data_IF_651720625023
#
_entry.id   IF_651720625023
#
_cell.length_a   1.000
_cell.length_b   1.000
_cell.length_c   1.000
_cell.angle_alpha   90.00
_cell.angle_beta   90.00
_cell.angle_gamma   90.00
#
_symmetry.space_group_name_H-M   'P 1'
#
loop_
_entity.id
_entity.type
_entity.pdbx_description
1 polymer ?
#
# COMPACT_ATOMS: atom_id res chain seq x y z
N UNK A 1 -22.00 19.41 19.23
CA UNK A 1 -22.13 18.13 18.44
C UNK A 1 -20.42 18.86 17.84
N UNK A 2 -19.55 18.25 18.38
CA UNK A 2 -18.02 18.00 17.59
C UNK A 2 -17.94 17.02 15.81
N UNK A 3 -18.47 18.32 14.77
CA UNK A 3 -18.36 17.41 13.63
C UNK A 3 -16.86 17.19 13.95
N UNK A 4 -16.71 15.89 13.49
CA UNK A 4 -15.12 15.42 12.83
C UNK A 4 -14.94 16.14 11.77
N UNK A 5 -13.41 16.50 11.16
CA UNK A 5 -13.52 17.51 9.94
C UNK A 5 -13.61 16.49 8.94
N UNK A 6 -14.87 15.89 8.25
CA UNK A 6 -15.57 15.68 7.64
C UNK A 6 -15.55 16.81 6.64
N UNK A 7 -15.01 16.23 5.07
CA UNK A 7 -15.66 17.09 4.01
C UNK A 7 -16.54 17.82 4.25
N UNK A 8 -16.10 19.18 3.92
CA UNK A 8 -16.70 20.60 3.57
C UNK A 8 -17.41 19.97 1.96
N UNK A 9 -18.46 19.45 2.05
CA UNK A 9 -19.39 19.45 1.16
C UNK A 9 -19.55 20.50 0.28
N UNK A 10 -18.95 20.64 -0.78
CA UNK A 10 -19.12 21.62 -1.40
C UNK A 10 -20.38 22.16 -2.46
N UNK A 11 -21.44 23.01 -2.23
CA UNK A 11 -22.47 23.15 -2.55
C UNK A 11 -22.35 23.88 -4.30
N UNK A 12 -23.51 22.59 -4.76
CA UNK A 12 -23.52 23.34 -6.50
C UNK A 12 -24.32 24.62 -6.91
N UNK A 13 -23.88 25.60 -7.48
CA UNK A 13 -24.30 26.93 -7.75
C UNK A 13 -24.90 26.80 -8.61
N UNK A 14 -26.01 25.98 -9.20
CA UNK A 14 -27.19 25.65 -10.07
C UNK A 14 -28.18 25.17 -8.95
N UNK A 15 -28.02 23.76 -8.61
CA UNK A 15 -29.23 23.57 -8.20
C UNK A 15 -28.88 23.33 -6.26
N UNK A 16 -27.85 24.13 -6.00
CA UNK A 16 -27.21 24.00 -4.70
C UNK A 16 -27.60 23.05 -3.98
N UNK A 17 -27.59 21.90 -4.18
CA UNK A 17 -27.51 20.65 -3.72
C UNK A 17 -25.89 20.12 -3.75
N UNK A 18 -25.62 19.10 -2.03
CA UNK A 18 -24.29 18.62 -2.39
C UNK A 18 -23.26 18.16 -3.24
N UNK A 19 -22.32 18.83 -3.80
CA UNK A 19 -21.35 18.05 -4.72
C UNK A 19 -20.52 16.85 -4.12
N UNK A 20 -20.82 15.68 -4.78
CA UNK A 20 -19.76 14.67 -4.09
C UNK A 20 -18.05 14.66 -5.48
N UNK A 21 -17.54 14.91 -5.07
CA UNK A 21 -15.47 14.66 -5.23
C UNK A 21 -15.84 13.13 -5.55
N UNK A 22 -15.73 13.01 -6.72
CA UNK A 22 -16.30 11.37 -7.53
C UNK A 22 -14.82 11.72 -8.19
N UNK A 23 -14.01 12.14 -8.74
CA UNK A 23 -12.84 12.55 -9.21
C UNK A 23 -12.38 13.45 -8.84
N UNK A 24 -10.87 13.77 -9.19
CA UNK A 24 -9.63 14.15 -8.47
C UNK A 24 -9.48 15.41 -8.52
N UNK A 25 -9.99 15.85 -10.15
CA UNK A 25 -9.73 17.06 -10.64
C UNK A 25 -10.78 18.25 -10.91
N UNK A 26 -12.00 17.33 -10.50
CA UNK A 26 -13.37 18.21 -10.18
C UNK A 26 -14.36 17.91 -9.41
N UNK A 27 -15.35 18.55 -8.86
CA UNK A 27 -16.27 17.95 -8.50
C UNK A 27 -17.80 17.86 -9.50
N UNK A 28 -18.46 17.09 -9.15
CA UNK A 28 -19.86 16.80 -10.27
C UNK A 28 -20.83 16.94 -8.87
N UNK A 29 -21.83 17.93 -9.40
CA UNK A 29 -22.94 17.76 -8.45
C UNK A 29 -24.38 16.85 -8.82
N UNK A 30 -24.82 16.08 -7.90
CA UNK A 30 -25.19 14.81 -8.11
C UNK A 30 -26.77 14.94 -8.57
N UNK A 31 -27.41 15.99 -8.64
CA UNK A 31 -28.57 16.36 -9.13
C UNK A 31 -28.68 16.96 -10.46
N UNK A 32 -27.97 18.18 -10.65
CA UNK A 32 -27.99 18.44 -11.99
C UNK A 32 -26.95 18.36 -12.72
N UNK A 33 -25.91 17.30 -12.24
CA UNK A 33 -24.39 16.57 -13.20
C UNK A 33 -23.60 17.82 -13.54
N UNK A 34 -23.60 19.19 -13.34
CA UNK A 34 -22.59 19.96 -13.11
C UNK A 34 -21.28 19.77 -12.61
N UNK A 35 -20.37 19.83 -13.69
CA UNK A 35 -18.56 20.00 -13.32
C UNK A 35 -18.39 20.62 -12.72
N UNK A 36 -17.70 21.17 -11.53
CA UNK A 36 -17.56 22.49 -11.53
C UNK A 36 -15.45 21.75 -10.76
N UNK A 37 -14.72 22.22 -11.47
CA UNK A 37 -13.27 22.42 -12.19
C UNK A 37 -12.60 22.41 -10.72
N UNK A 38 -12.46 22.20 -9.58
CA UNK A 38 -11.09 22.58 -8.91
C UNK A 38 -9.64 23.09 -9.23
N UNK A 39 -9.74 24.15 -8.81
CA UNK A 39 -8.34 24.11 -9.06
C UNK A 39 -7.46 24.47 -7.97
N UNK A 40 -6.34 23.16 -8.44
CA UNK A 40 -5.58 22.32 -7.02
C UNK A 40 -4.43 23.20 -7.63
N UNK A 41 -3.35 23.81 -5.77
CA UNK A 41 -2.55 24.77 -6.40
C UNK A 41 -1.89 24.37 -7.18
N UNK A 42 -1.22 25.13 -7.55
CA UNK A 42 0.35 24.50 -8.23
C UNK A 42 0.91 24.60 -7.14
N UNK A 43 1.45 22.85 -6.78
CA UNK A 43 2.34 22.60 -6.41
C UNK A 43 4.04 22.66 -7.11
N UNK A 44 4.63 23.47 -6.48
CA UNK A 44 5.91 24.33 -7.05
C UNK A 44 7.02 22.83 -6.81
N UNK A 45 7.53 21.83 -7.52
CA UNK A 45 8.61 21.06 -7.23
C UNK A 45 9.50 22.40 -6.34
N UNK A 46 10.30 22.84 -6.75
CA UNK A 46 10.85 24.12 -6.36
C UNK A 46 10.75 24.74 -5.39
N UNK A 47 9.67 24.36 -4.72
CA UNK A 47 8.93 24.42 -3.52
C UNK A 47 8.88 23.56 -2.22
N UNK A 48 8.90 22.29 -3.20
CA UNK A 48 9.16 20.68 -2.48
C UNK A 48 10.51 20.53 -1.77
N UNK A 49 11.40 21.41 -2.98
CA UNK A 49 12.85 21.36 -2.22
C UNK A 49 13.27 22.47 -2.08
N UNK A 50 13.29 23.14 -1.97
CA UNK A 50 13.76 25.14 -1.81
C UNK A 50 13.05 25.55 0.23
N UNK A 51 11.86 24.66 0.27
CA UNK A 51 10.98 25.21 1.34
C UNK A 51 10.20 24.26 2.23
N UNK A 52 10.42 24.86 3.34
CA UNK A 52 9.84 23.64 4.53
C UNK A 52 8.78 23.68 4.18
N UNK A 53 7.55 22.74 3.01
CA UNK A 53 6.24 22.60 3.06
C UNK A 53 5.37 22.44 4.33
N UNK A 54 5.51 23.63 4.98
CA UNK A 54 4.42 23.66 6.45
C UNK A 54 3.30 23.45 5.70
N UNK A 55 2.79 23.31 4.87
CA UNK A 55 1.23 22.98 4.37
C UNK A 55 0.80 21.33 5.11
N UNK A 56 1.99 20.46 4.75
CA UNK A 56 1.84 18.96 5.58
C UNK A 56 3.21 19.42 6.73
N UNK A 57 2.27 19.52 8.17
CA UNK A 57 3.18 19.30 8.89
C UNK A 57 4.46 18.29 9.03
N UNK A 58 5.49 18.93 8.48
CA UNK A 58 6.93 18.23 10.11
C UNK A 58 7.66 17.69 9.13
N UNK A 59 8.41 17.54 8.22
CA UNK A 59 9.68 17.26 7.68
C UNK A 59 9.99 17.59 6.41
N UNK A 60 11.01 17.97 6.61
CA UNK A 60 12.58 18.50 5.56
C UNK A 60 12.70 17.62 4.58
N UNK A 61 13.05 17.29 3.04
CA UNK A 61 13.74 16.71 2.47
C UNK A 61 14.83 16.03 3.88
N UNK A 62 14.49 14.71 3.83
CA UNK A 62 15.60 13.90 4.39
C UNK A 62 17.24 13.76 4.07
N UNK A 63 17.91 14.48 3.95
CA UNK A 63 19.69 14.37 3.18
C UNK A 63 19.56 13.31 4.13
N UNK A 64 21.12 13.08 3.52
CA UNK A 64 21.62 11.18 3.99
C UNK A 64 21.70 11.03 5.73
N UNK A 65 22.60 12.12 5.71
CA UNK A 65 22.46 12.37 7.51
C UNK A 65 21.45 12.05 8.36
N UNK A 66 20.35 13.20 7.77
CA UNK A 66 19.12 12.85 8.30
C UNK A 66 18.58 11.62 8.40
N UNK A 67 18.65 11.08 7.22
CA UNK A 67 18.04 9.92 7.32
C UNK A 67 18.65 8.93 7.72
N UNK A 68 20.05 8.91 8.10
CA UNK A 68 21.13 8.44 9.17
C UNK A 68 20.87 8.37 10.42
N UNK A 69 20.33 9.41 10.82
CA UNK A 69 20.58 9.74 12.16
C UNK A 69 18.93 9.80 12.75
N UNK A 70 18.25 9.99 11.84
CA UNK A 70 16.58 9.61 12.30
C UNK A 70 15.64 8.95 12.05
N UNK A 71 16.31 8.13 11.05
CA UNK A 71 15.08 6.81 10.23
C UNK A 71 14.79 5.76 10.87
N UNK A 72 15.44 5.63 12.69
CA UNK A 72 15.13 4.82 13.51
C UNK A 72 13.94 5.21 13.92
N UNK A 73 13.67 6.56 14.43
CA UNK A 73 13.03 6.98 15.11
C UNK A 73 11.29 7.13 14.42
N UNK A 74 11.59 6.91 13.01
CA UNK A 74 10.54 6.81 12.21
C UNK A 74 9.94 5.59 11.78
N UNK A 75 10.62 4.17 12.33
CA UNK A 75 10.59 2.96 12.03
C UNK A 75 10.30 2.15 13.17
N UNK A 76 8.98 2.03 12.91
CA UNK A 76 8.50 1.09 14.06
C UNK A 76 7.91 -0.64 14.01
N UNK A 77 9.56 -1.12 14.44
CA UNK A 77 8.66 -2.81 14.63
C UNK A 77 8.90 -3.30 15.46
N UNK A 78 7.63 -4.11 15.62
CA UNK A 78 7.20 -5.06 16.65
C UNK A 78 7.53 -6.30 16.42
N UNK A 79 6.70 -7.18 17.42
CA UNK A 79 7.25 -8.28 17.37
C UNK A 79 6.04 -9.13 16.03
N UNK A 80 7.17 -9.61 15.29
CA UNK A 80 6.49 -9.87 13.38
C UNK A 80 7.97 -9.74 12.85
N UNK A 81 8.86 -8.53 12.95
CA UNK A 81 10.36 -8.51 12.15
C UNK A 81 11.25 -9.53 12.42
N UNK A 82 11.27 -10.32 12.08
CA UNK A 82 12.61 -11.17 11.99
C UNK A 82 14.15 -10.89 11.97
N UNK A 83 14.46 -10.12 11.28
CA UNK A 83 15.59 -9.30 10.67
C UNK A 83 15.45 -7.99 10.24
N UNK A 84 16.22 -6.97 10.48
CA UNK A 84 16.55 -6.03 9.99
C UNK A 84 17.94 -5.30 8.84
N UNK A 85 18.18 -4.92 8.11
CA UNK A 85 19.43 -4.98 7.40
C UNK A 85 19.25 -3.71 6.00
N UNK A 86 20.27 -2.77 6.21
CA UNK A 86 21.05 -1.89 5.77
C UNK A 86 21.56 -2.41 4.59
N UNK A 87 20.50 -1.56 3.54
CA UNK A 87 21.73 -1.82 1.76
C UNK A 87 21.68 -0.25 1.55
N UNK A 88 22.73 -0.23 0.34
CA UNK A 88 23.17 1.07 -0.13
C UNK A 88 23.20 0.53 -1.60
N UNK A 89 22.84 1.61 -2.33
CA UNK A 89 22.77 1.36 -3.73
C UNK A 89 23.19 2.79 -4.34
N UNK A 90 23.56 3.12 -5.49
CA UNK A 90 23.64 4.67 -5.55
C UNK A 90 23.01 5.53 -6.07
N UNK A 91 21.87 5.12 -5.75
CA UNK A 91 20.65 5.78 -5.54
C UNK A 91 19.50 6.03 -4.63
N UNK A 92 19.66 4.92 -3.51
CA UNK A 92 19.14 4.75 -2.54
C UNK A 92 19.69 4.23 -1.59
N UNK A 93 19.53 4.43 -0.11
CA UNK A 93 19.79 3.76 1.22
C UNK A 93 18.36 3.34 1.66
N UNK A 94 18.14 1.72 1.59
CA UNK A 94 17.05 0.67 1.59
C UNK A 94 17.46 0.09 3.51
N UNK A 95 16.50 -0.16 3.70
CA UNK A 95 15.63 -0.62 4.65
C UNK A 95 15.24 -2.01 4.69
N UNK A 96 15.79 -3.17 4.26
CA UNK A 96 14.92 -4.49 4.12
C UNK A 96 14.31 -5.04 5.72
N UNK A 97 13.21 -5.34 6.26
CA UNK A 97 12.84 -5.84 6.88
C UNK A 97 12.37 -7.78 6.51
N UNK A 98 13.00 -8.39 7.12
CA UNK A 98 12.61 -9.44 6.93
C UNK A 98 11.45 -9.75 7.99
N UNK A 99 10.41 -10.81 7.22
CA UNK A 99 9.27 -11.24 8.03
C UNK A 99 8.83 -12.91 8.09
N UNK A 100 9.97 -13.36 7.35
CA UNK A 100 9.94 -14.89 7.62
C UNK A 100 9.39 -15.24 6.20
N UNK A 101 9.22 -16.75 6.02
CA UNK A 101 8.93 -17.72 5.11
C UNK A 101 8.99 -17.02 3.68
N UNK A 102 10.39 -16.33 3.74
CA UNK A 102 10.94 -15.78 2.32
C UNK A 102 10.20 -14.74 1.74
N UNK A 103 9.35 -13.86 2.80
CA UNK A 103 9.05 -12.44 2.48
C UNK A 103 9.88 -11.80 3.62
N UNK A 104 9.85 -10.38 2.65
CA UNK A 104 10.24 -8.95 3.17
C UNK A 104 9.89 -8.28 2.44
N UNK A 105 9.88 -6.62 2.96
CA UNK A 105 9.19 -5.47 3.16
C UNK A 105 10.77 -4.78 2.77
N UNK A 106 11.25 -3.96 1.67
CA UNK A 106 12.40 -2.91 1.60
C UNK A 106 11.94 -1.59 1.39
N UNK A 107 12.31 -0.59 1.94
CA UNK A 107 11.86 1.12 1.78
C UNK A 107 13.05 1.45 1.46
N UNK A 108 13.30 2.14 0.31
CA UNK A 108 14.28 2.96 -0.70
C UNK A 108 13.84 4.48 0.06
N UNK A 109 14.92 5.11 0.62
CA UNK A 109 15.27 6.42 0.36
C UNK A 109 16.31 7.01 -0.37
N UNK A 110 15.44 7.93 -1.75
CA UNK A 110 16.45 8.27 -2.50
C UNK A 110 16.99 9.34 -1.72
N UNK A 111 18.74 9.34 -2.55
CA UNK A 111 19.50 10.49 -2.35
C UNK A 111 18.99 12.06 -3.09
N UNK A 112 19.61 13.04 -2.85
CA UNK A 112 19.67 14.44 -3.32
C UNK A 112 18.74 13.99 -4.69
N UNK A 113 19.62 13.55 -5.50
CA UNK A 113 20.09 13.41 -7.43
C UNK A 113 18.98 12.88 -7.81
N UNK A 114 18.51 11.51 -7.65
CA UNK A 114 17.77 10.68 -7.63
C UNK A 114 16.41 11.80 -7.71
N UNK A 115 16.35 12.55 -6.58
CA UNK A 115 14.81 13.19 -6.09
C UNK A 115 14.66 14.49 -7.10
N UNK A 116 16.02 14.96 -7.43
CA UNK A 116 16.17 16.29 -8.38
C UNK A 116 16.22 15.82 -9.85
N UNK A 117 16.99 15.00 -10.05
CA UNK A 117 17.14 14.78 -11.56
C UNK A 117 16.29 13.91 -12.27
N UNK A 118 15.52 13.02 -11.49
CA UNK A 118 15.05 11.70 -12.02
C UNK A 118 13.69 12.00 -11.63
N UNK A 119 13.17 12.32 -10.59
CA UNK A 119 11.51 12.32 -10.03
C UNK A 119 11.08 13.26 -10.02
N UNK A 120 11.66 14.71 -9.86
CA UNK A 120 11.13 16.09 -10.28
C UNK A 120 10.55 15.99 -11.29
N UNK A 121 11.01 15.77 -12.39
CA UNK A 121 10.13 16.31 -13.82
C UNK A 121 8.90 15.38 -13.99
N UNK A 122 9.47 13.93 -13.23
CA UNK A 122 8.65 12.64 -13.48
C UNK A 122 6.81 13.14 -13.29
N UNK A 123 7.44 13.77 -12.04
CA UNK A 123 6.13 14.29 -10.73
C UNK A 123 5.59 15.64 -11.39
N UNK A 124 6.37 16.25 -11.98
CA UNK A 124 5.68 17.55 -12.40
C UNK A 124 5.00 17.04 -13.69
N UNK A 125 5.41 16.26 -14.89
CA UNK A 125 4.42 15.30 -15.80
C UNK A 125 2.88 15.23 -15.49
N UNK A 126 3.45 13.88 -14.16
CA UNK A 126 2.25 13.28 -13.57
C UNK A 126 1.06 14.26 -13.07
N UNK A 127 1.95 15.19 -11.98
CA UNK A 127 1.11 15.77 -11.57
C UNK A 127 0.11 16.83 -12.69
N UNK A 128 0.48 17.14 -14.10
CA UNK A 128 -0.16 17.61 -14.87
C UNK A 128 -0.98 16.98 -15.48
N UNK A 129 -0.36 15.78 -16.19
CA UNK A 129 -1.87 14.70 -16.28
C UNK A 129 -2.66 14.31 -15.05
N UNK A 130 -2.85 14.90 -14.03
CA UNK A 130 -4.04 15.19 -12.90
C UNK A 130 -4.73 16.36 -13.47
N UNK A 131 -4.33 17.20 -13.41
CA UNK A 131 -5.08 18.66 -13.98
C UNK A 131 -5.72 19.07 -15.26
N UNK A 132 -6.86 19.63 -14.98
CA UNK A 132 -7.42 20.22 -16.01
C UNK A 132 -6.87 21.45 -16.40
N UNK A 133 -6.72 21.05 -18.21
CA UNK A 133 -6.26 22.17 -18.48
C UNK A 133 -7.53 23.69 -18.88
N UNK A 134 -8.64 23.74 -18.40
CA UNK A 134 -9.52 24.38 -18.43
C UNK A 134 -9.99 24.71 -19.69
N UNK A 135 -9.88 23.52 -20.56
CA UNK A 135 -11.22 22.88 -21.84
C UNK A 135 -12.26 22.24 -21.51
N UNK A 136 -12.61 22.20 -20.36
CA UNK A 136 -13.38 21.55 -20.22
C UNK A 136 -13.23 19.91 -20.11
N UNK A 137 -12.17 19.60 -20.53
CA UNK A 137 -11.76 17.97 -20.78
C UNK A 137 -11.57 17.27 -19.42
N UNK A 138 -11.61 15.55 -19.18
CA UNK A 138 -11.32 15.20 -17.99
C UNK A 138 -9.94 15.58 -18.19
N UNK A 139 -8.96 15.49 -17.46
CA UNK A 139 -7.07 15.26 -17.08
C UNK A 139 -6.95 14.08 -17.43
N UNK A 140 -5.26 13.58 -18.53
CA UNK A 140 -5.18 12.69 -18.89
C UNK A 140 -5.13 11.25 -17.99
N UNK A 141 -4.97 11.49 -16.69
CA UNK A 141 -4.59 10.56 -15.40
C UNK A 141 -6.06 10.13 -14.88
N UNK A 142 -6.71 10.82 -15.40
CA UNK A 142 -8.64 10.67 -14.67
C UNK A 142 -9.06 9.46 -13.55
N UNK A 143 -8.44 9.61 -12.51
CA UNK A 143 -8.05 9.34 -11.42
C UNK A 143 -9.46 9.17 -10.58
N UNK A 144 -10.65 8.28 -10.45
CA UNK A 144 -11.27 8.57 -9.85
C UNK A 144 -11.62 7.21 -8.54
N UNK A 145 -12.95 7.54 -7.51
CA UNK A 145 -13.33 6.65 -6.51
C UNK A 145 -14.19 5.93 -7.04
N UNK A 146 -13.75 4.57 -7.13
CA UNK A 146 -14.00 3.55 -7.14
C UNK A 146 -15.83 3.23 -5.98
N UNK A 147 -16.78 2.88 -6.14
CA UNK A 147 -18.03 1.95 -5.41
C UNK A 147 -16.99 0.71 -4.64
N UNK A 148 -17.14 1.27 -3.72
CA UNK A 148 -17.23 0.04 -2.66
C UNK A 148 -17.88 -1.10 -2.64
N UNK A 149 -17.81 -2.41 -2.40
CA UNK A 149 -19.25 -3.06 -2.74
C UNK A 149 -19.35 -2.92 -0.92
N UNK A 150 -20.48 -2.09 -0.77
CA UNK A 150 -21.54 -2.38 -0.18
C UNK A 150 -22.80 -3.43 -0.02
N UNK A 151 -22.87 -4.30 0.64
CA UNK A 151 -23.62 -5.84 -0.10
C UNK A 151 -25.04 -5.48 -0.85
N UNK A 152 -24.85 -7.12 -1.53
CA UNK A 152 -26.03 -7.15 -2.38
C UNK A 152 -27.69 -6.54 -2.18
N UNK A 153 -27.43 -5.51 -2.68
CA UNK A 153 -28.72 -4.64 -2.57
C UNK A 153 -29.14 -3.22 -2.62
N UNK A 154 -27.73 -2.68 -2.86
CA UNK A 154 -27.68 -1.43 -2.52
C UNK A 154 -27.71 -0.58 -3.92
N UNK A 155 -28.97 0.05 -4.30
CA UNK A 155 -29.32 1.34 -5.29
C UNK A 155 -27.80 2.28 -5.17
N UNK A 156 -28.19 2.27 -6.62
CA UNK A 156 -26.62 3.50 -7.33
C UNK A 156 -26.45 4.83 -6.51
N UNK A 157 -27.37 4.99 -5.62
CA UNK A 157 -28.10 6.27 -5.09
C UNK A 157 -26.98 6.16 -3.64
N UNK A 158 -26.92 4.66 -2.76
CA UNK A 158 -26.19 4.67 -1.90
C UNK A 158 -25.13 3.87 -1.69
N UNK A 159 -24.11 3.82 -2.46
CA UNK A 159 -22.56 3.19 -2.75
C UNK A 159 -21.63 4.33 -1.58
N UNK A 160 -20.83 4.19 -1.12
CA UNK A 160 -20.29 4.04 -0.43
C UNK A 160 -18.89 3.90 -1.23
N UNK A 161 -17.98 5.44 -2.03
CA UNK A 161 -16.74 5.49 -2.45
C UNK A 161 -15.90 5.13 -1.48
N UNK A 162 -14.54 4.59 -2.01
CA UNK A 162 -12.89 4.85 -1.65
C UNK A 162 -12.51 5.87 -0.95
N UNK A 163 -11.80 5.83 -0.09
CA UNK A 163 -11.50 7.08 0.17
C UNK A 163 -10.14 7.85 -0.29
N UNK A 164 -9.68 6.98 -1.07
CA UNK A 164 -8.77 7.18 -2.40
C UNK A 164 -9.21 7.34 -3.73
N UNK A 165 -8.47 7.66 -4.44
CA UNK A 165 -8.78 8.32 -6.18
C UNK A 165 -7.52 7.36 -6.64
N UNK A 166 -7.69 6.02 -8.23
CA UNK A 166 -6.58 5.76 -8.81
C UNK A 166 -7.50 5.63 -9.96
N UNK A 167 -6.64 4.86 -11.07
CA UNK A 167 -7.11 3.95 -12.22
C UNK A 167 -5.81 2.82 -12.52
N UNK A 168 -6.03 2.14 -12.63
CA UNK A 168 -5.40 0.74 -13.32
C UNK A 168 -5.09 0.56 -14.53
N UNK A 169 -4.01 0.34 -14.93
CA UNK A 169 -3.42 -0.04 -16.33
C UNK A 169 -2.70 -1.18 -16.27
N UNK A 170 -2.79 -2.53 -17.13
CA UNK A 170 -2.55 -3.89 -17.26
C UNK A 170 -3.71 -4.59 -17.27
N UNK A 171 -2.92 -5.65 -15.89
CA UNK A 171 -3.79 -6.69 -15.82
C UNK A 171 -5.57 -6.33 -14.92
N UNK A 172 -6.66 -6.54 -15.11
CA UNK A 172 -7.91 -5.71 -14.32
C UNK A 172 -7.68 -5.96 -12.85
N UNK A 173 -7.48 -5.19 -12.37
CA UNK A 173 -7.43 -5.49 -10.38
C UNK A 173 -9.69 -6.28 -10.50
N UNK A 174 -9.17 -7.65 -9.78
CA UNK A 174 -10.38 -7.95 -9.37
C UNK A 174 -10.53 -7.94 -7.75
N UNK A 175 -10.01 -7.01 -7.05
CA UNK A 175 -10.36 -6.40 -6.22
C UNK A 175 -11.80 -6.17 -5.84
N UNK A 176 -12.39 -5.81 -4.41
CA UNK A 176 -13.68 -6.23 -4.20
C UNK A 176 -14.52 -4.19 -4.73
N UNK A 177 -13.52 -3.54 -5.63
CA UNK A 177 -13.70 -2.66 -6.60
C UNK A 177 -13.82 -2.15 -7.62
N UNK A 178 -14.56 -2.10 -8.23
CA UNK A 178 -14.42 -1.47 -9.68
C UNK A 178 -13.98 -0.01 -10.43
N UNK A 179 -12.58 -0.31 -10.27
CA UNK A 179 -11.78 0.77 -10.66
C UNK A 179 -11.68 0.60 -12.53
N UNK A 180 -11.65 2.17 -12.92
CA UNK A 180 -11.26 1.63 -14.16
C UNK A 180 -10.23 1.57 -14.39
N UNK A 181 -9.88 0.46 -15.63
CA UNK A 181 -9.02 -0.46 -16.44
C UNK A 181 -8.11 -0.39 -17.89
N UNK A 182 -7.84 0.08 -17.86
CA UNK A 182 -7.14 0.35 -19.23
C UNK A 182 -6.02 -0.71 -19.61
N UNK A 183 -5.57 -1.19 -21.11
CA UNK A 183 -4.42 -1.96 -21.08
C UNK A 183 -3.06 -0.99 -20.89
N UNK A 184 -2.31 -1.72 -20.62
CA UNK A 184 -0.85 -1.06 -19.97
C UNK A 184 -0.28 -0.08 -21.30
N UNK A 185 -0.31 -1.08 -22.63
CA UNK A 185 -0.37 0.24 -23.83
C UNK A 185 -0.96 1.31 -24.04
N UNK A 186 -1.90 1.69 -22.88
CA UNK A 186 -2.94 2.63 -23.18
C UNK A 186 -2.00 3.57 -21.95
N UNK A 187 -1.43 3.23 -20.87
CA UNK A 187 -0.89 4.22 -20.37
C UNK A 187 -0.46 5.58 -20.44
N UNK A 188 -0.40 6.51 -20.10
CA UNK A 188 0.64 7.39 -19.97
C UNK A 188 1.80 7.35 -20.16
N UNK A 189 2.20 7.93 -20.84
CA UNK A 189 3.90 7.31 -20.75
C UNK A 189 4.91 8.00 -19.66
N UNK A 190 4.30 9.06 -19.05
CA UNK A 190 4.98 9.33 -17.62
C UNK A 190 4.73 7.90 -16.60
N UNK A 191 3.57 7.08 -16.46
CA UNK A 191 3.04 6.25 -16.28
C UNK A 191 4.42 4.93 -15.94
N UNK A 192 4.67 4.55 -17.73
CA UNK A 192 5.42 4.22 -18.08
C UNK A 192 6.92 4.46 -17.65
N UNK A 193 7.32 5.68 -17.44
CA UNK A 193 8.55 5.78 -17.29
C UNK A 193 8.83 5.51 -15.64
N UNK A 194 7.30 5.76 -14.99
CA UNK A 194 7.64 5.55 -13.60
C UNK A 194 7.93 4.17 -13.25
N UNK A 195 7.12 3.32 -14.24
CA UNK A 195 7.46 2.03 -13.86
C UNK A 195 9.03 0.89 -14.37
N UNK A 196 9.54 1.81 -15.10
CA UNK A 196 10.70 1.36 -15.81
C UNK A 196 11.36 1.90 -14.76
N UNK A 197 11.52 3.07 -13.88
CA UNK A 197 12.16 3.68 -12.75
C UNK A 197 11.82 2.83 -11.85
N UNK A 198 10.75 1.88 -11.15
CA UNK A 198 10.46 1.02 -10.31
C UNK A 198 11.16 -0.23 -10.84
N UNK A 199 11.18 -0.95 -12.23
CA UNK A 199 12.06 -1.91 -12.09
C UNK A 199 13.56 -2.08 -11.83
N UNK A 200 14.55 -0.59 -12.39
CA UNK A 200 15.57 -0.66 -11.79
C UNK A 200 15.67 -0.84 -10.62
N UNK A 201 15.26 0.19 -10.07
CA UNK A 201 15.10 0.35 -8.24
C UNK A 201 15.03 -1.07 -7.39
N UNK A 202 14.09 -2.06 -7.94
CA UNK A 202 13.51 -2.97 -7.00
C UNK A 202 14.73 -3.98 -7.88
N UNK A 203 15.60 -3.86 -8.57
CA UNK A 203 16.45 -4.72 -9.16
C UNK A 203 17.55 -4.81 -8.41
N UNK A 204 18.15 -3.22 -8.26
CA UNK A 204 18.87 -3.02 -7.24
C UNK A 204 19.18 -3.40 -5.90
N UNK A 205 17.53 -3.39 -5.53
CA UNK A 205 17.24 -3.54 -4.19
C UNK A 205 17.74 -4.86 -3.76
N UNK A 206 16.78 -5.64 -4.90
CA UNK A 206 17.97 -7.54 -4.95
C UNK A 206 19.13 -7.79 -4.83
N UNK A 207 19.61 -7.12 -5.99
CA UNK A 207 20.96 -7.33 -6.21
C UNK A 207 21.91 -7.00 -5.02
N UNK A 208 21.27 -5.76 -4.32
CA UNK A 208 21.90 -5.14 -2.82
C UNK A 208 21.45 -6.28 -1.96
N UNK A 209 20.46 -6.86 -1.60
CA UNK A 209 19.91 -7.92 -0.34
C UNK A 209 20.38 -9.09 -0.61
N UNK A 210 21.24 -9.30 -1.67
CA UNK A 210 21.96 -11.15 -1.98
C UNK A 210 21.43 -11.62 -2.25
N UNK A 211 19.71 -11.30 -2.62
CA UNK A 211 19.04 -12.35 -3.16
C UNK A 211 19.63 -13.14 -4.81
N UNK A 212 20.36 -12.41 -5.18
CA UNK A 212 20.94 -12.55 -7.03
C UNK A 212 21.59 -14.37 -6.33
N UNK A 213 21.95 -14.93 -5.47
CA UNK A 213 22.76 -15.54 -4.91
C UNK A 213 21.97 -17.20 -5.63
N UNK A 214 21.33 -18.27 -6.28
CA UNK A 214 20.51 -19.29 -6.20
C UNK A 214 19.76 -19.39 -7.47
N UNK A 215 19.96 -19.87 -8.29
CA UNK A 215 18.80 -20.57 -9.21
C UNK A 215 17.61 -19.49 -9.77
N UNK A 216 17.28 -18.11 -9.26
CA UNK A 216 16.06 -17.38 -9.80
C UNK A 216 16.59 -16.31 -10.43
N UNK A 217 17.04 -16.90 -11.87
CA UNK A 217 17.27 -15.30 -12.91
C UNK A 217 16.51 -14.91 -13.41
N UNK A 218 15.57 -15.13 -13.04
CA UNK A 218 14.11 -14.84 -13.39
C UNK A 218 13.64 -13.64 -12.65
N UNK A 219 13.97 -13.63 -11.33
CA UNK A 219 13.65 -12.13 -10.07
C UNK A 219 14.76 -11.13 -10.47
N UNK A 220 15.47 -10.99 -11.51
CA UNK A 220 16.66 -9.77 -11.52
C UNK A 220 15.87 -9.17 -12.84
N UNK A 221 15.27 -9.07 -13.32
CA UNK A 221 14.35 -8.32 -13.79
C UNK A 221 13.23 -8.15 -14.25
N UNK A 222 12.48 -7.89 -12.99
CA UNK A 222 11.16 -7.76 -12.92
C UNK A 222 10.25 -6.97 -13.91
N UNK A 223 9.68 -7.49 -14.46
CA UNK A 223 8.64 -6.77 -15.59
C UNK A 223 6.94 -6.90 -14.87
N UNK A 224 6.82 -5.13 -14.32
CA UNK A 224 5.24 -5.28 -13.96
C UNK A 224 4.23 -5.53 -15.64
N UNK A 225 3.52 -5.97 -14.89
CA UNK A 225 2.34 -6.21 -15.60
C UNK A 225 1.08 -5.48 -15.49
N UNK A 226 1.55 -4.52 -14.32
CA UNK A 226 0.16 -3.78 -13.55
C UNK A 226 0.93 -2.47 -12.92
N UNK A 227 0.10 -1.51 -12.97
CA UNK A 227 0.31 0.08 -12.79
C UNK A 227 -0.98 1.03 -12.24
N UNK A 228 -1.00 0.49 -10.95
CA UNK A 228 -2.06 1.18 -10.29
C UNK A 228 -1.35 2.88 -9.50
N UNK A 229 -2.03 3.75 -10.67
CA UNK A 229 -1.53 5.20 -9.61
C UNK A 229 -2.64 5.66 -8.83
N UNK A 230 -2.39 5.99 -7.33
CA UNK A 230 -3.37 6.55 -6.53
C UNK A 230 -2.72 8.09 -6.09
N UNK A 231 -4.32 8.32 -6.05
CA UNK A 231 -4.05 9.77 -5.59
C UNK A 231 -4.86 9.76 -4.27
N UNK A 232 -3.93 10.70 -3.26
CA UNK A 232 -4.64 10.78 -1.86
C UNK A 232 -4.75 12.17 -1.72
N UNK A 233 -5.67 12.79 -0.99
CA UNK A 233 -5.74 14.32 -0.52
C UNK A 233 -5.09 14.10 1.21
N UNK A 234 -4.79 15.49 1.91
CA UNK A 234 -4.71 15.54 3.08
C UNK A 234 -5.58 14.18 3.78
N UNK A 235 -5.37 13.71 4.70
CA UNK A 235 -5.78 13.08 5.61
C UNK A 235 -7.03 11.84 5.32
N UNK A 236 -6.32 11.48 3.74
CA UNK A 236 -7.14 10.30 2.94
C UNK A 236 -6.03 9.12 3.16
N UNK A 237 -6.59 8.11 2.94
CA UNK A 237 -5.20 6.80 2.96
C UNK A 237 -6.20 5.06 2.87
N UNK A 238 -5.83 4.64 2.91
CA UNK A 238 -6.61 3.26 2.43
C UNK A 238 -6.20 2.43 3.64
N UNK A 239 -7.53 1.97 4.06
CA UNK A 239 -7.70 0.93 5.42
C UNK A 239 -7.32 -0.66 5.07
N UNK A 240 -6.64 -1.31 6.06
CA UNK A 240 -6.13 -2.82 5.73
C UNK A 240 -6.59 -3.21 4.87
N UNK A 241 -5.62 -3.65 4.13
CA UNK A 241 -5.82 -5.10 3.16
C UNK A 241 -4.09 -5.52 2.22
N UNK A 242 -4.39 -6.91 1.65
CA UNK A 242 -3.63 -7.01 1.02
C UNK A 242 -3.80 -7.28 -0.92
N UNK A 243 -2.82 -7.19 -1.34
CA UNK A 243 -2.68 -7.75 -2.78
C UNK A 243 -2.43 -8.90 -3.14
N UNK A 244 -3.45 -9.96 -2.63
CA UNK A 244 -3.63 -10.96 -2.89
C UNK A 244 -5.06 -11.60 -3.78
N UNK A 245 -4.88 -10.65 -4.51
CA UNK A 245 -6.16 -10.80 -6.03
C UNK A 245 -5.95 -11.70 -6.84
N UNK A 246 -7.01 -12.42 -7.26
CA UNK A 246 -6.95 -13.40 -7.87
C UNK A 246 -6.46 -12.90 -9.24
N UNK A 247 -5.35 -13.57 -9.43
CA UNK A 247 -4.84 -12.71 -11.14
C UNK A 247 -3.61 -11.82 -11.00
N UNK A 248 -3.45 -11.44 -9.60
CA UNK A 248 -2.14 -10.67 -9.26
C UNK A 248 -0.98 -12.01 -9.17
N UNK A 249 -0.31 -12.39 -10.22
CA UNK A 249 0.87 -12.96 -10.29
C UNK A 249 2.24 -12.16 -10.31
N UNK A 250 2.89 -13.11 -9.26
CA UNK A 250 4.06 -12.51 -9.48
C UNK A 250 4.71 -12.65 -8.21
N UNK A 251 6.01 -12.48 -7.57
CA UNK A 251 6.05 -12.61 -5.84
C UNK A 251 6.74 -11.41 -5.53
N UNK A 252 6.39 -9.24 -6.41
CA UNK A 252 7.06 -8.81 -5.94
C UNK A 252 6.07 -7.53 -6.32
N UNK A 253 5.82 -6.95 -5.04
CA UNK A 253 4.59 -5.36 -5.37
C UNK A 253 5.30 -4.42 -5.28
N UNK A 254 5.72 -3.28 -5.55
CA UNK A 254 6.17 -2.34 -5.75
C UNK A 254 6.11 -0.70 -5.86
N UNK A 255 6.18 0.16 -5.07
CA UNK A 255 5.62 1.59 -5.30
C UNK A 255 6.21 2.45 -4.99
N UNK A 256 6.34 3.86 -5.76
CA UNK A 256 7.20 5.08 -5.50
C UNK A 256 6.20 6.23 -5.58
N UNK A 257 6.87 6.28 -4.02
CA UNK A 257 5.58 7.52 -3.92
C UNK A 257 5.72 9.03 -3.69
N UNK A 258 4.81 9.76 -4.49
CA UNK A 258 5.01 11.18 -5.08
C UNK A 258 4.79 12.26 -4.58
N UNK A 259 4.70 13.15 -4.34
CA UNK A 259 4.03 14.14 -3.57
C UNK A 259 4.36 14.06 -1.83
N UNK A 260 3.14 14.48 -0.85
CA UNK A 260 3.56 14.50 0.37
C UNK A 260 3.25 13.32 1.51
N UNK A 261 4.20 13.05 2.06
CA UNK A 261 4.52 12.40 3.50
C UNK A 261 3.22 11.31 4.00
N UNK A 262 4.01 9.97 3.47
CA UNK A 262 2.49 9.21 3.87
C UNK A 262 3.53 8.21 4.53
N UNK A 263 2.58 7.30 5.51
CA UNK A 263 2.91 6.30 5.98
C UNK A 263 2.51 5.12 5.92
N UNK A 264 3.22 3.90 5.97
CA UNK A 264 2.76 2.61 5.27
C UNK A 264 2.63 1.53 6.76
N UNK A 265 1.88 0.93 6.89
CA UNK A 265 2.00 -0.08 8.10
C UNK A 265 1.57 -1.54 7.63
N UNK A 266 2.54 -2.45 8.35
CA UNK A 266 2.33 -4.21 7.79
C UNK A 266 1.37 -4.66 9.06
N UNK A 267 1.01 -5.54 8.80
CA UNK A 267 0.37 -6.34 10.46
C UNK A 267 -0.18 -7.75 9.86
N UNK A 268 0.07 -8.80 10.54
CA UNK A 268 -0.80 -10.05 10.45
C UNK A 268 -2.38 -9.58 10.06
N UNK A 269 -2.60 -10.76 8.99
CA UNK A 269 -4.30 -10.79 9.15
C UNK A 269 -4.58 -12.04 10.24
N UNK A 270 -5.83 -11.66 10.68
CA UNK A 270 -6.31 -12.57 11.31
C UNK A 270 -6.25 -13.90 11.73
N UNK A 271 -6.23 -14.35 10.50
CA UNK A 271 -6.01 -16.06 9.83
C UNK A 271 -4.81 -16.57 10.76
N UNK A 272 -3.50 -16.12 10.57
CA UNK A 272 -2.52 -16.35 10.90
C UNK A 272 -2.22 -15.35 12.56
N UNK A 273 -2.43 -14.22 12.42
CA UNK A 273 -2.60 -14.10 14.57
C UNK A 273 -2.59 -14.49 15.11
N UNK A 274 -4.31 -15.18 14.98
CA UNK A 274 -4.95 -16.23 15.89
C UNK A 274 -5.53 -17.26 15.55
N UNK A 275 -6.00 -17.36 13.81
CA UNK A 275 -6.58 -18.25 13.70
C UNK A 275 -7.72 -17.97 12.57
N UNK A 276 -8.53 -18.89 12.54
CA UNK A 276 -10.04 -18.80 11.88
C UNK A 276 -10.83 -18.77 12.58
N UNK A 277 -11.95 -17.72 12.07
CA UNK A 277 -13.13 -17.68 12.90
C UNK A 277 -14.28 -18.72 12.68
N UNK A 278 -14.52 -19.68 13.42
CA UNK A 278 -15.98 -20.80 13.29
C UNK A 278 -16.99 -20.57 14.50
N UNK A 279 -18.14 -20.55 14.01
CA UNK A 279 -19.41 -20.40 15.01
C UNK A 279 -19.25 -19.64 16.17
N UNK A 280 -18.05 -18.16 15.74
CA UNK A 280 -18.23 -17.36 16.76
C UNK A 280 -16.73 -17.55 17.48
N UNK A 281 -15.89 -18.84 17.43
CA UNK A 281 -14.85 -19.12 18.46
C UNK A 281 -13.63 -19.24 17.41
N UNK A 282 -12.50 -18.76 17.87
CA UNK A 282 -11.25 -19.60 16.92
C UNK A 282 -10.80 -20.45 16.89
N UNK A 283 -10.40 -20.71 15.57
CA UNK A 283 -9.86 -22.32 15.22
C UNK A 283 -8.75 -22.06 14.87
N UNK A 284 -7.66 -23.00 15.06
CA UNK A 284 -6.19 -23.16 14.13
C UNK A 284 -5.88 -24.52 14.12
N UNK A 285 -5.42 -25.31 13.24
CA UNK A 285 -5.40 -26.21 12.55
C UNK A 285 -4.42 -26.57 12.30
N UNK A 286 -3.38 -27.46 12.36
CA UNK A 286 -1.93 -28.02 12.76
C UNK A 286 -1.35 -27.83 11.32
N UNK A 287 -1.62 -27.97 10.01
CA UNK A 287 -1.07 -27.04 9.30
C UNK A 287 -1.33 -25.78 8.69
N UNK A 288 -1.33 -24.79 9.69
CA UNK A 288 -1.85 -23.72 9.58
C UNK A 288 -0.30 -22.79 9.75
N UNK A 289 0.07 -22.12 8.65
CA UNK A 289 1.39 -21.47 8.49
C UNK A 289 1.46 -20.53 9.72
N UNK A 290 2.34 -20.81 10.59
CA UNK A 290 2.91 -19.88 12.11
C UNK A 290 3.88 -18.85 11.39
N UNK A 291 3.37 -17.80 11.63
CA UNK A 291 4.84 -17.10 11.57
C UNK A 291 5.41 -16.16 13.13
N UNK A 292 5.98 -15.34 12.88
CA UNK A 292 6.51 -14.83 14.25
C UNK A 292 5.34 -13.72 14.08
N UNK A 293 5.44 -14.05 15.69
CA UNK A 293 4.03 -12.58 15.89
C UNK A 293 2.70 -13.17 16.34
N UNK A 294 2.65 -14.30 16.13
CA UNK A 294 1.28 -15.62 16.24
C UNK A 294 1.10 -15.46 17.46
N UNK A 295 -0.31 -15.12 17.86
CA UNK A 295 -0.63 -15.93 19.40
C UNK A 295 -0.36 -16.77 19.69
N UNK A 296 0.50 -17.04 20.93
CA UNK A 296 0.93 -18.56 21.09
C UNK A 296 1.69 -19.23 20.31
N UNK A 297 3.20 -18.69 19.94
CA UNK A 297 4.20 -19.20 18.64
C UNK A 297 4.41 -20.38 19.01
N UNK A 298 5.00 -20.38 20.43
CA UNK A 298 6.17 -21.50 20.64
C UNK A 298 5.17 -22.79 20.95
N UNK A 299 3.51 -22.77 22.04
CA UNK A 299 3.23 -23.59 21.81
C UNK A 299 2.68 -23.93 20.54
N UNK A 300 1.98 -23.53 19.68
CA UNK A 300 1.85 -24.01 18.54
C UNK A 300 2.97 -24.48 17.64
N UNK A 301 3.92 -24.16 17.10
CA UNK A 301 5.57 -24.43 16.63
C UNK A 301 5.58 -26.24 17.57
N UNK A 302 5.47 -26.17 18.77
CA UNK A 302 5.88 -27.79 19.62
C UNK A 302 4.71 -28.57 19.02
N UNK A 303 3.21 -28.16 19.11
CA UNK A 303 2.17 -28.96 18.71
C UNK A 303 2.43 -29.43 17.03
N UNK A 304 2.84 -28.87 16.37
CA UNK A 304 3.00 -29.12 14.69
C UNK A 304 4.53 -30.21 14.75
N UNK A 305 5.71 -29.55 15.88
CA UNK A 305 6.51 -30.67 15.50
C UNK A 305 6.03 -31.85 16.16
N UNK A 306 5.17 -32.02 17.62
CA UNK A 306 4.50 -33.41 17.37
C UNK A 306 3.94 -34.05 16.79
N UNK A 307 3.13 -33.31 15.80
CA UNK A 307 1.99 -33.87 15.10
C UNK A 307 3.13 -34.20 13.59
N UNK A 308 4.23 -33.21 13.15
CA UNK A 308 5.30 -34.25 12.08
C UNK A 308 6.09 -35.09 12.42
N UNK A 309 6.14 -35.27 14.08
CA UNK A 309 7.30 -36.57 14.58
C UNK A 309 5.96 -37.76 14.45
N UNK A 310 4.95 -37.69 14.33
CA UNK A 310 4.06 -39.18 14.36
C UNK A 310 3.26 -38.76 15.98
N UNK A 311 4.07 -38.22 16.91
CA UNK A 311 3.43 -38.55 18.51
C UNK A 311 1.55 -38.23 18.57
N UNK A 312 1.35 -37.38 17.79
CA UNK A 312 0.09 -37.69 17.82
C UNK A 312 -0.82 -37.36 16.37
N UNK A 313 -2.18 -37.96 16.57
CA UNK A 313 -2.94 -37.94 15.34
C UNK A 313 -3.17 -35.84 15.02
N UNK A 314 -4.04 -35.80 13.67
CA UNK A 314 -4.31 -34.77 12.95
C UNK A 314 -5.35 -33.97 14.26
N UNK A 315 -6.40 -34.55 14.34
CA UNK A 315 -7.56 -34.67 14.97
C UNK A 315 -6.81 -33.86 16.30
N UNK A 316 -6.02 -34.81 17.36
CA UNK A 316 -5.50 -34.14 18.29
C UNK A 316 -5.21 -32.75 18.15
N UNK A 317 -3.79 -32.93 17.56
CA UNK A 317 -3.29 -32.02 17.34
C UNK A 317 -4.00 -30.36 17.03
N UNK A 318 -4.79 -30.60 16.20
CA UNK A 318 -5.58 -29.46 15.68
C UNK A 318 -6.81 -28.77 16.81
N UNK A 319 -7.22 -30.19 17.70
CA UNK A 319 -7.49 -29.50 18.98
C UNK A 319 -7.21 -29.16 20.15
N UNK A 320 -5.60 -29.35 20.20
CA UNK A 320 -4.73 -28.64 20.86
C UNK A 320 -4.40 -27.67 20.53
N UNK A 321 -4.34 -27.78 19.20
CA UNK A 321 -4.03 -25.94 18.32
C UNK A 321 -5.08 -25.04 18.93
N UNK A 322 -6.21 -25.79 18.45
CA UNK A 322 -7.58 -24.89 18.74
C UNK A 322 -8.15 -24.24 20.36
N UNK A 323 -7.58 -25.34 21.61
CA UNK A 323 -7.64 -25.17 22.63
C UNK A 323 -6.45 -23.61 23.03
N UNK A 324 -5.90 -23.64 22.14
CA UNK A 324 -4.42 -22.43 22.66
C UNK A 324 -5.04 -21.07 22.50
N UNK A 325 -6.27 -20.56 21.46
CA UNK A 325 -7.14 -19.82 20.77
C UNK A 325 -7.94 -19.31 21.20
N UNK A 326 -9.12 -20.95 21.55
CA UNK A 326 -10.65 -20.76 21.44
C UNK A 326 -11.02 -19.64 21.81
N UNK A 327 -10.73 -19.50 23.12
CA UNK A 327 -11.34 -18.22 24.44
C UNK A 327 -10.81 -16.33 24.31
N UNK A 328 -9.91 -16.75 23.19
CA UNK A 328 -8.94 -15.22 23.05
C UNK A 328 -10.02 -14.68 22.37
N UNK A 329 -10.58 -13.42 23.02
CA UNK A 329 -10.75 -12.21 22.45
C UNK A 329 -10.30 -11.10 21.65
N UNK A 330 -9.82 -11.62 20.30
CA UNK A 330 -8.98 -11.09 19.57
C UNK A 330 -10.52 -10.17 18.42
N UNK A 331 -10.16 -8.96 18.51
CA UNK A 331 -11.37 -8.45 17.25
C UNK A 331 -10.97 -8.64 15.68
N UNK A 332 -11.51 -9.13 14.44
CA UNK A 332 -11.11 -8.96 13.64
C UNK A 332 -10.88 -7.80 13.02
N UNK A 333 -11.13 -6.70 13.80
CA UNK A 333 -10.54 -5.43 13.11
C UNK A 333 -9.44 -4.88 14.04
N UNK A 334 -9.25 -5.51 15.24
CA UNK A 334 -7.92 -5.23 16.12
C UNK A 334 -6.92 -5.87 15.07
N UNK A 335 -6.85 -4.89 14.25
CA UNK A 335 -5.16 -5.45 13.88
C UNK A 335 -3.89 -4.29 14.18
N UNK A 336 -3.10 -5.36 14.75
CA UNK A 336 -1.70 -4.86 15.67
C UNK A 336 -0.67 -4.71 14.70
N UNK A 337 -0.01 -3.95 14.48
CA UNK A 337 0.88 -3.06 13.81
C UNK A 337 2.32 -3.57 13.85
N UNK A 338 2.76 -4.44 12.64
CA UNK A 338 4.14 -5.03 13.06
C UNK A 338 5.21 -4.28 13.07
N UNK A 339 5.40 -3.71 11.61
CA UNK A 339 5.77 -2.42 11.05
C UNK A 339 4.85 -1.63 10.29
N UNK A 340 5.81 -0.41 10.58
CA UNK A 340 5.30 0.91 10.16
C UNK A 340 6.66 2.10 9.93
N UNK A 341 6.69 2.57 8.84
CA UNK A 341 7.55 3.29 8.62
C UNK A 341 7.07 4.46 7.34
N UNK A 342 7.73 5.68 7.22
CA UNK A 342 6.94 6.80 6.27
C UNK A 342 7.60 6.69 5.05
N UNK A 343 6.74 7.47 4.01
CA UNK A 343 7.08 7.05 2.49
C UNK A 343 6.92 8.70 2.26
N UNK A 344 8.49 9.58 2.12
CA UNK A 344 8.65 10.32 1.43
C UNK A 344 8.38 10.69 0.26
N UNK A 345 8.39 11.93 -0.58
CA UNK A 345 8.77 12.34 -1.59
C UNK A 345 9.80 11.31 -2.46
N UNK A 346 9.65 10.45 -3.08
CA UNK A 346 10.68 9.70 -3.77
C UNK A 346 11.09 7.90 -3.39
N UNK A 347 10.36 8.53 -2.55
CA UNK A 347 10.53 6.73 -1.46
C UNK A 347 10.33 5.55 -2.40
N UNK A 348 10.83 4.50 -2.41
CA UNK A 348 10.19 3.13 -3.40
C UNK A 348 10.03 2.53 -2.21
N UNK A 349 9.10 1.63 -2.02
CA UNK A 349 8.74 0.17 -1.36
C UNK A 349 8.89 -0.42 -2.36
N UNK A 350 9.16 -2.14 -1.48
CA UNK A 350 9.11 -3.23 -2.30
C UNK A 350 8.98 -4.38 -1.37
N UNK A 351 7.57 -4.70 -1.65
CA UNK A 351 7.58 -6.01 -1.21
C UNK A 351 7.44 -7.26 -1.86
N UNK A 352 8.17 -8.15 -1.18
CA UNK A 352 9.24 -9.63 -2.01
C UNK A 352 8.97 -10.75 -1.11
N UNK A 353 8.11 -11.77 -1.97
CA UNK A 353 7.88 -13.28 -1.49
C UNK A 353 6.23 -13.19 -1.52
N UNK A 354 6.11 -14.61 -2.46
CA UNK A 354 4.64 -15.13 -2.94
C UNK A 354 3.26 -14.74 -1.91
N UNK A 355 3.95 -15.34 -0.71
CA UNK A 355 3.50 -14.98 0.71
C UNK A 355 2.78 -14.33 1.10
N UNK A 356 3.87 -12.69 1.13
CA UNK A 356 3.84 -12.03 1.78
C UNK A 356 2.45 -11.21 2.24
N UNK A 357 1.28 -10.91 0.64
CA UNK A 357 0.11 -10.41 0.68
C UNK A 357 -0.59 -11.79 1.31
N UNK A 358 -0.44 -12.64 0.76
CA UNK A 358 -1.50 -13.85 1.75
C UNK A 358 -1.50 -13.80 2.74
N UNK A 359 -0.25 -13.12 3.79
CA UNK A 359 -0.05 -13.30 5.13
C UNK A 359 -0.12 -12.16 5.79
N UNK A 360 -0.17 -11.33 5.30
CA UNK A 360 0.01 -9.65 5.78
C UNK A 360 -0.97 -8.99 5.48
N UNK A 361 -1.18 -8.10 5.86
CA UNK A 361 -2.03 -6.29 5.53
C UNK A 361 -0.96 -5.50 5.83
N UNK A 362 -1.39 -4.31 5.03
CA UNK A 362 -1.04 -3.35 4.64
C UNK A 362 -1.91 -2.09 4.88
#
# INVERSE_FOLDING_TARGET
>A
MVTKPGWRAYVCIECCAFNQRTHWSYLQCRRCRRIEFIRLPNIDVTDLLNNHFTGLRGQLPMDDAFLESNIDQFIKSGKGVMGRTKLHTTRYTFERFDLGHNNSVMVGFPNWEVIVKELGPSFHSLWDLTRTDGSGKPPLLDLVRAPTRTGLGASEEGKTLTAWFGRNFGIPYTARMKMPNDPMDQAPETVLELLEFLEENVKEALAASGAADSTTAHTLSPRFNEALPIGNYPGQGMHWHSDDEKGVVGDIVASVSLGGLAHMSFALKHKYRVGRLHQGKNIAHVDDVIVKGTLKEEEKLQIQAEFLEGATSWNEATERMSALVRDIKCSQRSVETILKFPLPFGAVMVQQGKSLNEIYVH
#
